data_IF_390692832240
#
_entry.id   IF_390692832240
#
_cell.length_a   1.000
_cell.length_b   1.000
_cell.length_c   1.000
_cell.angle_alpha   90.00
_cell.angle_beta   90.00
_cell.angle_gamma   90.00
#
_symmetry.space_group_name_H-M   'P 1'
#
loop_
_entity.id
_entity.type
_entity.pdbx_description
1 polymer ?
#
# COMPACT_ATOMS: atom_id res chain seq x y z
N UNK A 1 -44.56 22.62 -1.66
CA UNK A 1 -43.55 21.83 -0.56
C UNK A 1 -41.97 21.88 -1.45
N UNK A 2 -41.13 22.05 -0.97
CA UNK A 2 -40.09 21.84 -2.18
C UNK A 2 -39.10 20.40 -2.09
N UNK A 3 -39.41 19.77 -3.19
CA UNK A 3 -38.93 18.60 -3.22
C UNK A 3 -37.57 18.13 -4.11
N UNK A 4 -36.98 18.93 -3.79
CA UNK A 4 -35.97 19.09 -4.46
C UNK A 4 -34.94 18.63 -3.55
N UNK A 5 -35.50 18.97 -2.18
CA UNK A 5 -34.16 17.65 -0.98
C UNK A 5 -35.02 16.36 -0.56
N UNK A 6 -35.88 15.64 -1.28
CA UNK A 6 -36.48 14.52 -1.07
C UNK A 6 -35.51 13.65 -1.08
N UNK A 7 -36.52 12.30 -1.13
CA UNK A 7 -35.14 11.47 -0.60
C UNK A 7 -34.34 11.04 -1.83
N UNK A 8 -34.70 11.48 -3.05
CA UNK A 8 -34.22 10.97 -3.89
C UNK A 8 -33.02 12.31 -4.40
N UNK A 9 -33.30 13.23 -4.52
CA UNK A 9 -32.26 14.45 -4.77
C UNK A 9 -31.20 14.45 -3.53
N UNK A 10 -31.54 14.07 -2.57
CA UNK A 10 -30.49 13.85 -1.07
C UNK A 10 -29.95 12.90 -1.33
N UNK A 11 -30.09 11.63 -2.18
CA UNK A 11 -29.02 10.34 -1.94
C UNK A 11 -28.34 10.65 -2.88
N UNK A 12 -29.26 11.07 -4.00
CA UNK A 12 -27.97 11.42 -5.08
C UNK A 12 -26.85 12.42 -4.59
N UNK A 13 -27.25 13.62 -3.98
CA UNK A 13 -25.96 14.74 -3.34
C UNK A 13 -24.99 13.36 -2.55
N UNK A 14 -25.35 12.28 -1.79
CA UNK A 14 -24.52 11.54 -0.50
C UNK A 14 -24.06 10.68 -1.40
N UNK A 15 -24.38 10.25 -2.68
CA UNK A 15 -23.89 9.02 -3.48
C UNK A 15 -22.74 9.85 -3.84
N UNK A 16 -22.66 11.03 -4.98
CA UNK A 16 -21.94 11.62 -5.45
C UNK A 16 -20.63 11.62 -4.51
N UNK A 17 -20.92 12.77 -3.30
CA UNK A 17 -20.05 12.70 -2.22
C UNK A 17 -19.46 11.64 -1.88
N UNK A 18 -19.87 10.65 -1.28
CA UNK A 18 -19.35 9.24 -1.27
C UNK A 18 -17.88 8.73 -2.44
N UNK A 19 -18.64 8.51 -3.35
CA UNK A 19 -17.85 8.38 -4.30
C UNK A 19 -16.79 8.92 -4.72
N UNK A 20 -16.61 10.26 -4.67
CA UNK A 20 -15.54 11.29 -4.65
C UNK A 20 -14.27 11.11 -3.36
N UNK A 21 -14.93 10.95 -1.75
CA UNK A 21 -14.00 10.15 -1.32
C UNK A 21 -13.67 9.23 -1.18
N UNK A 22 -14.50 7.70 -1.70
CA UNK A 22 -13.88 6.34 -2.34
C UNK A 22 -12.68 6.64 -2.47
N UNK A 23 -12.98 7.62 -3.98
CA UNK A 23 -11.67 7.41 -4.69
C UNK A 23 -10.32 8.14 -4.30
N UNK A 24 -10.79 9.19 -3.19
CA UNK A 24 -9.25 9.89 -2.40
C UNK A 24 -8.97 8.90 -1.41
N UNK A 25 -9.63 8.30 -1.08
CA UNK A 25 -9.15 7.44 0.23
C UNK A 25 -8.18 6.31 0.33
N UNK A 26 -7.36 6.55 0.67
CA UNK A 26 -6.57 5.23 0.82
C UNK A 26 -7.07 3.77 0.63
N UNK A 27 -6.40 3.13 -0.18
CA UNK A 27 -6.70 1.33 -0.52
C UNK A 27 -5.82 0.79 -0.04
N UNK A 28 -6.03 -0.41 0.96
CA UNK A 28 -5.00 -1.07 1.85
C UNK A 28 -5.06 -2.41 1.18
N UNK A 29 -3.90 -3.47 1.09
CA UNK A 29 -3.82 -4.24 0.44
C UNK A 29 -3.00 -5.32 1.32
N UNK A 30 -2.84 -6.81 1.58
CA UNK A 30 -1.75 -7.08 2.05
C UNK A 30 -1.07 -7.97 0.98
N UNK A 31 0.58 -7.99 1.24
CA UNK A 31 1.27 -8.97 1.04
C UNK A 31 1.73 -9.81 1.51
N UNK A 32 2.10 -10.99 1.13
CA UNK A 32 3.05 -11.87 1.57
C UNK A 32 4.07 -12.37 1.29
N UNK A 33 5.14 -11.90 1.74
CA UNK A 33 6.66 -11.71 1.34
C UNK A 33 7.27 -13.13 1.95
N UNK A 34 7.67 -14.05 0.89
CA UNK A 34 8.09 -15.38 1.34
C UNK A 34 9.88 -15.07 1.00
N UNK A 35 10.35 -15.96 2.09
CA UNK A 35 11.68 -15.53 2.00
C UNK A 35 12.68 -15.59 0.80
N UNK A 36 12.36 -15.91 -0.38
CA UNK A 36 13.15 -16.41 -1.78
C UNK A 36 12.28 -15.03 -2.69
N UNK A 37 12.80 -15.02 -3.95
CA UNK A 37 12.73 -13.75 -4.80
C UNK A 37 13.72 -12.58 -4.56
N UNK A 38 14.50 -12.97 -3.55
CA UNK A 38 15.25 -11.01 -3.32
C UNK A 38 16.71 -11.16 -4.39
N UNK A 39 16.84 -9.60 -4.55
CA UNK A 39 17.96 -9.67 -5.53
C UNK A 39 19.04 -8.86 -4.70
N UNK A 40 20.14 -8.83 -5.11
CA UNK A 40 20.91 -7.64 -4.63
C UNK A 40 21.51 -8.01 -3.50
N UNK A 41 22.51 -7.08 -2.83
CA UNK A 41 23.06 -7.53 -1.22
C UNK A 41 23.68 -6.47 -0.48
N UNK A 42 22.30 -5.95 -0.51
CA UNK A 42 22.43 -4.38 0.62
C UNK A 42 22.42 -3.18 -0.83
N UNK A 43 21.30 -2.74 -0.52
CA UNK A 43 19.79 -3.01 -0.17
C UNK A 43 19.45 -4.35 -1.03
N UNK A 44 18.63 -5.37 -0.34
CA UNK A 44 18.36 -5.86 -1.22
C UNK A 44 16.66 -5.85 -1.94
N UNK A 45 16.40 -6.38 -2.80
CA UNK A 45 14.89 -6.20 -3.30
C UNK A 45 14.20 -6.81 -3.94
N UNK A 46 13.25 -6.99 -4.08
CA UNK A 46 12.55 -7.74 -5.04
C UNK A 46 11.21 -7.00 -5.60
N UNK A 47 10.80 -7.59 -6.96
CA UNK A 47 9.36 -6.74 -7.43
C UNK A 47 8.26 -7.83 -6.72
N UNK A 48 7.11 -6.51 -6.42
CA UNK A 48 6.11 -6.78 -5.56
C UNK A 48 4.21 -6.16 -6.51
N UNK A 49 3.74 -6.69 -7.08
CA UNK A 49 2.28 -7.02 -7.39
C UNK A 49 1.64 -5.81 -6.54
N UNK A 50 1.27 -5.26 -6.96
CA UNK A 50 0.20 -4.17 -6.13
C UNK A 50 -1.70 -3.87 -6.63
N UNK A 51 -2.59 -4.64 -6.59
CA UNK A 51 -3.47 -4.69 -6.83
C UNK A 51 -3.75 -2.96 -6.81
N UNK A 52 -4.44 -2.32 -7.98
CA UNK A 52 -4.92 -1.23 -8.21
C UNK A 52 -3.77 0.13 -7.82
N UNK A 53 -2.41 -0.68 -7.96
CA UNK A 53 -1.17 0.55 -8.25
C UNK A 53 -1.55 0.92 -9.29
N UNK A 54 -0.55 2.40 -9.39
CA UNK A 54 -0.45 3.29 -10.99
C UNK A 54 0.90 3.59 -10.56
N UNK A 55 1.08 3.96 -11.44
CA UNK A 55 2.29 5.46 -11.67
C UNK A 55 2.66 6.36 -10.23
N UNK A 56 1.43 6.86 -10.10
CA UNK A 56 1.11 8.08 -9.46
C UNK A 56 0.60 7.65 -7.90
N UNK A 57 1.13 6.49 -7.47
CA UNK A 57 0.70 6.08 -6.33
C UNK A 57 1.51 5.95 -5.72
N UNK A 58 1.69 6.95 -4.01
CA UNK A 58 2.40 6.79 -2.82
C UNK A 58 1.86 4.94 -2.29
N UNK A 59 2.90 3.98 -2.28
CA UNK A 59 2.68 2.73 -0.80
C UNK A 59 3.17 2.78 0.13
N UNK A 60 2.70 2.78 1.11
CA UNK A 60 3.10 2.97 2.45
C UNK A 60 2.96 1.49 3.59
N UNK A 61 4.21 1.28 3.89
CA UNK A 61 3.84 -0.29 4.45
C UNK A 61 3.47 0.66 6.20
N UNK A 62 2.06 -0.43 6.70
CA UNK A 62 1.93 -0.97 7.88
C UNK A 62 2.33 -1.81 8.80
N UNK A 63 3.51 -1.59 9.31
CA UNK A 63 3.74 -2.79 10.05
C UNK A 63 3.26 -3.05 11.01
N UNK A 64 3.36 -4.20 11.66
CA UNK A 64 2.68 -5.29 13.24
C UNK A 64 3.95 -5.70 13.26
N UNK A 65 3.10 -6.01 14.69
CA UNK A 65 4.80 -6.44 15.76
C UNK A 65 5.11 -7.60 15.31
N UNK A 66 4.43 -8.35 14.36
CA UNK A 66 5.18 -9.94 14.14
C UNK A 66 5.83 -9.30 12.91
N UNK A 67 5.77 -8.30 11.82
CA UNK A 67 6.86 -8.04 11.40
C UNK A 67 8.24 -7.43 11.70
N UNK A 68 7.83 -6.93 12.85
CA UNK A 68 8.86 -5.75 13.45
C UNK A 68 9.88 -6.76 14.25
N UNK A 69 9.32 -7.59 14.85
CA UNK A 69 9.41 -8.95 15.32
C UNK A 69 10.86 -9.89 14.82
N UNK A 70 9.82 -9.75 13.58
CA UNK A 70 10.86 -10.94 12.55
C UNK A 70 12.23 -10.31 11.49
N UNK A 71 11.83 -8.51 11.52
CA UNK A 71 12.59 -7.82 11.08
C UNK A 71 14.11 -7.40 11.81
N UNK A 72 13.72 -7.96 13.12
CA UNK A 72 14.47 -7.51 14.49
C UNK A 72 15.33 -8.81 15.02
N UNK A 73 14.75 -9.97 14.50
CA UNK A 73 15.43 -11.50 14.61
C UNK A 73 16.53 -11.21 13.45
N UNK A 74 16.02 -11.02 12.26
CA UNK A 74 16.49 -11.21 11.00
C UNK A 74 17.75 -10.37 10.51
N UNK A 75 17.89 -9.00 11.58
CA UNK A 75 18.71 -8.22 11.10
C UNK A 75 18.42 -6.65 10.05
N UNK A 76 16.89 -7.27 10.06
CA UNK A 76 16.44 -6.24 8.99
C UNK A 76 16.13 -4.66 9.01
N UNK A 77 17.03 -3.81 8.96
CA UNK A 77 16.75 -2.66 9.76
C UNK A 77 15.89 -1.57 9.15
N UNK A 78 15.17 -1.53 7.74
CA UNK A 78 14.34 -0.78 6.92
C UNK A 78 13.41 -1.42 5.93
N UNK A 79 12.38 -1.78 5.46
CA UNK A 79 11.47 -1.91 4.78
C UNK A 79 10.71 -1.14 4.65
N UNK A 80 10.75 -0.53 2.94
CA UNK A 80 10.17 0.19 2.25
C UNK A 80 9.71 -0.64 0.68
N UNK A 81 8.42 0.31 -0.35
CA UNK A 81 8.37 0.17 -1.47
C UNK A 81 8.48 1.44 -1.95
N UNK A 82 9.07 1.09 -3.20
CA UNK A 82 9.51 2.12 -4.32
C UNK A 82 8.23 2.19 -4.97
N UNK A 83 8.25 3.07 -6.18
CA UNK A 83 7.02 3.17 -7.34
C UNK A 83 7.90 4.32 -8.24
N UNK A 84 8.32 2.74 -9.17
CA UNK A 84 9.34 3.30 -10.04
C UNK A 84 8.02 3.25 -11.88
N UNK A 85 7.32 4.37 -12.25
CA UNK A 85 6.38 4.54 -13.08
C UNK A 85 5.77 3.17 -13.05
N UNK A 86 4.83 2.47 -12.33
CA UNK A 86 4.04 1.49 -11.92
C UNK A 86 4.63 0.02 -11.28
N UNK A 87 5.75 0.25 -11.66
CA UNK A 87 6.83 -1.12 -10.94
C UNK A 87 7.15 -0.94 -9.65
N UNK A 88 6.74 -1.87 -8.56
CA UNK A 88 6.57 -1.38 -7.33
C UNK A 88 7.66 -2.39 -7.07
N UNK A 89 8.72 -2.14 -6.10
CA UNK A 89 9.40 -2.67 -5.66
C UNK A 89 9.64 -2.25 -3.94
N UNK A 90 9.72 -3.93 -3.41
CA UNK A 90 9.97 -3.78 -1.81
C UNK A 90 11.63 -3.80 -2.04
N UNK A 91 12.25 -2.84 -0.83
CA UNK A 91 13.56 -2.89 -0.32
C UNK A 91 13.59 -3.09 0.94
N UNK A 92 14.64 -3.81 1.43
CA UNK A 92 15.02 -4.35 2.31
C UNK A 92 16.68 -3.94 2.90
N UNK A 93 16.55 -3.28 3.66
CA UNK A 93 17.97 -2.66 4.32
C UNK A 93 18.69 -3.31 5.07
N UNK A 94 19.65 -3.83 5.09
CA UNK A 94 20.14 -4.73 6.25
C UNK A 94 20.35 -6.05 6.17
N UNK A 95 19.38 -6.97 6.28
CA UNK A 95 19.41 -8.11 5.49
C UNK A 95 17.88 -8.05 5.25
N UNK A 96 17.83 -9.71 4.75
CA UNK A 96 16.42 -10.33 4.25
C UNK A 96 15.52 -10.66 5.95
N UNK A 97 14.32 -10.53 5.53
CA UNK A 97 13.52 -11.11 6.76
C UNK A 97 13.66 -13.09 6.51
N UNK A 98 13.87 -13.70 7.63
CA UNK A 98 14.44 -14.55 7.26
C UNK A 98 13.09 -15.48 7.69
N UNK A 99 11.84 -15.44 8.14
CA UNK A 99 11.01 -15.69 7.86
C UNK A 99 9.82 -15.32 6.67
N UNK A 100 8.74 -15.84 6.53
CA UNK A 100 7.59 -15.31 5.58
C UNK A 100 7.31 -13.97 6.30
N UNK A 101 6.43 -12.72 5.96
CA UNK A 101 6.14 -11.91 6.48
C UNK A 101 4.95 -11.25 5.51
N UNK A 102 3.96 -10.78 5.89
CA UNK A 102 2.06 -10.64 5.51
C UNK A 102 2.50 -9.17 6.10
N UNK A 103 2.36 -8.09 5.04
CA UNK A 103 2.93 -6.52 5.11
C UNK A 103 1.41 -6.15 4.58
N UNK A 104 0.97 -5.23 5.09
CA UNK A 104 -0.48 -4.36 5.52
C UNK A 104 0.30 -3.15 4.52
N UNK A 105 0.13 -2.68 3.38
CA UNK A 105 0.03 -1.59 2.39
C UNK A 105 -0.91 -0.84 2.44
N UNK A 106 -0.67 0.32 2.27
CA UNK A 106 -1.75 1.61 2.12
C UNK A 106 -1.38 1.94 1.03
N UNK A 107 -2.19 2.43 -0.25
CA UNK A 107 -1.83 2.65 -1.26
C UNK A 107 -2.96 4.00 -1.53
N UNK A 108 -1.89 4.93 -1.72
CA UNK A 108 -2.70 6.40 -2.14
C UNK A 108 -2.26 7.10 -3.10
N UNK A 109 -3.17 7.25 -4.08
CA UNK A 109 -3.40 7.78 -5.47
C UNK A 109 -2.45 9.59 -4.63
N UNK A 110 -1.67 9.75 -5.97
CA UNK A 110 -1.10 11.30 -6.13
C UNK A 110 -1.60 11.96 -7.10
N UNK A 111 -2.34 12.78 -6.87
CA UNK A 111 -3.18 13.60 -8.27
C UNK A 111 -1.74 14.60 -8.90
N UNK A 112 -1.76 14.81 -9.66
CA UNK A 112 -0.87 16.09 -10.01
C UNK A 112 -1.82 17.59 -9.75
N UNK A 113 -1.31 18.41 -9.76
CA UNK A 113 -1.69 19.68 -9.23
C UNK A 113 -2.11 20.30 -10.42
#
# INVERSE_FOLDING_TARGET
MAKFLDETGLGKVFSIIKTNFDNAAPKYESLTIPTTGWSGSGPWTRTVSITGGTASSMVDIQTSDAVINTMIESGTTALFIKNDSGVFTLVAIGAIPNAAITLQVSITEVKPA
#
